data_IF_099892976699
#
_entry.id   IF_099892976699
#
_cell.length_a   1.000
_cell.length_b   1.000
_cell.length_c   1.000
_cell.angle_alpha   90.00
_cell.angle_beta   90.00
_cell.angle_gamma   90.00
#
_symmetry.space_group_name_H-M   'P 1'
#
loop_
_entity.id
_entity.type
_entity.pdbx_description
1 polymer ?
#
# COMPACT_ATOMS: atom_id res chain seq x y z
N UNK A 1 -13.76 -2.91 29.62
CA UNK A 1 -12.28 -2.27 29.52
C UNK A 1 -11.60 -2.67 28.58
N UNK A 2 -11.44 -1.27 27.96
CA UNK A 2 -10.74 -1.65 26.77
C UNK A 2 -9.08 -2.01 27.00
N UNK A 3 -8.88 -3.26 26.57
CA UNK A 3 -7.10 -3.64 26.47
C UNK A 3 -6.83 -2.81 25.02
N UNK A 4 -6.33 -1.70 25.42
CA UNK A 4 -5.43 -0.77 24.27
C UNK A 4 -4.37 -1.59 23.91
N UNK A 5 -4.13 -1.72 22.45
CA UNK A 5 -3.71 -2.38 21.17
C UNK A 5 -1.89 -1.74 21.79
N UNK A 6 -1.38 -3.21 22.23
CA UNK A 6 -0.35 -2.85 22.35
C UNK A 6 0.57 -3.06 21.06
N UNK A 7 1.50 -2.30 21.32
CA UNK A 7 2.73 -2.27 20.04
C UNK A 7 3.26 -3.26 19.18
N UNK A 8 3.35 -4.55 20.01
CA UNK A 8 3.31 -5.89 19.84
C UNK A 8 2.39 -6.56 18.92
N UNK A 9 1.01 -5.95 19.03
CA UNK A 9 -0.36 -6.16 18.85
C UNK A 9 -0.35 -6.13 16.83
N UNK A 10 0.89 -4.96 16.21
CA UNK A 10 0.42 -5.27 15.32
C UNK A 10 0.85 -6.06 13.85
N UNK A 11 1.97 -6.66 14.06
CA UNK A 11 2.58 -7.56 14.08
C UNK A 11 1.42 -9.23 13.33
N UNK A 12 0.80 -9.01 14.97
CA UNK A 12 -0.37 -9.98 14.60
C UNK A 12 -2.20 -9.42 14.24
N UNK A 13 -1.77 -8.31 13.60
CA UNK A 13 -2.79 -7.82 13.05
C UNK A 13 -2.64 -7.89 11.83
N UNK A 14 -1.09 -7.70 10.93
CA UNK A 14 -0.61 -7.61 9.84
C UNK A 14 -0.92 -9.33 9.49
N UNK A 15 -0.61 -10.34 10.24
CA UNK A 15 -0.84 -11.77 10.16
C UNK A 15 -1.87 -12.32 9.72
N UNK A 16 -3.06 -11.33 10.08
CA UNK A 16 -4.35 -11.49 9.39
C UNK A 16 -4.73 -11.11 8.70
N UNK A 17 -4.23 -11.45 7.76
CA UNK A 17 -4.61 -11.39 6.07
C UNK A 17 -6.03 -12.62 6.32
N UNK A 18 -6.34 -12.71 6.11
CA UNK A 18 -7.79 -13.38 6.50
C UNK A 18 -7.73 -14.26 4.50
N UNK A 19 -7.87 -15.78 4.98
CA UNK A 19 -8.18 -16.45 3.91
C UNK A 19 -9.35 -15.90 2.73
N UNK A 20 -8.83 -15.65 1.58
CA UNK A 20 -9.49 -15.82 0.70
C UNK A 20 -11.05 -16.01 0.25
N UNK A 21 -11.58 -16.66 1.09
CA UNK A 21 -12.27 -17.57 1.15
C UNK A 21 -13.80 -16.71 0.79
N UNK A 22 -13.86 -15.89 1.45
CA UNK A 22 -14.96 -14.84 0.64
C UNK A 22 -14.75 -13.80 -0.36
N UNK A 23 -13.32 -13.46 -0.52
CA UNK A 23 -13.28 -12.93 -1.62
C UNK A 23 -13.03 -13.66 -3.22
N UNK A 24 -12.97 -14.77 -2.73
CA UNK A 24 -12.50 -15.78 -4.19
C UNK A 24 -14.17 -15.80 -4.63
N UNK A 25 -15.71 -15.21 -3.95
CA UNK A 25 -16.49 -15.53 -4.73
C UNK A 25 -16.92 -14.37 -5.68
N UNK A 26 -16.39 -13.32 -5.28
CA UNK A 26 -16.39 -12.02 -5.93
C UNK A 26 -15.55 -11.49 -6.78
N UNK A 27 -14.35 -12.28 -6.86
CA UNK A 27 -13.23 -11.51 -7.49
C UNK A 27 -12.10 -12.53 -7.76
N UNK A 28 -11.55 -12.84 -9.16
CA UNK A 28 -11.15 -13.54 -9.77
C UNK A 28 -9.29 -13.57 -8.95
N UNK A 29 -9.05 -12.75 -8.40
CA UNK A 29 -7.92 -12.46 -7.88
C UNK A 29 -7.92 -12.47 -6.61
N UNK A 30 -6.91 -12.88 -5.67
CA UNK A 30 -6.98 -12.65 -4.58
C UNK A 30 -6.22 -11.16 -4.37
N UNK A 31 -7.10 -10.41 -3.12
CA UNK A 31 -6.31 -9.02 -3.13
C UNK A 31 -6.15 -9.01 -1.02
N UNK A 32 -5.53 -7.80 -0.77
CA UNK A 32 -5.59 -7.40 0.69
C UNK A 32 -7.16 -6.70 1.04
N UNK A 33 -7.84 -7.27 1.93
CA UNK A 33 -8.53 -7.01 2.45
C UNK A 33 -8.77 -5.47 3.72
N UNK A 34 -9.30 -4.53 3.60
CA UNK A 34 -8.99 -4.03 4.66
C UNK A 34 -10.49 -3.90 5.72
N UNK A 35 -11.35 -4.19 5.51
CA UNK A 35 -12.18 -4.65 6.55
C UNK A 35 -12.27 -6.11 6.86
N UNK A 36 -13.00 -6.22 8.63
CA UNK A 36 -13.23 -7.47 9.17
C UNK A 36 -14.32 -7.98 8.28
N UNK A 37 -15.06 -7.28 7.81
CA UNK A 37 -16.64 -7.97 7.05
C UNK A 37 -16.67 -7.44 5.55
N UNK A 38 -17.74 -7.96 4.86
CA UNK A 38 -17.38 -7.95 3.45
C UNK A 38 -18.24 -6.29 3.53
N UNK A 39 -17.02 -5.31 3.23
CA UNK A 39 -17.18 -4.61 2.59
C UNK A 39 -16.37 -3.52 1.80
N UNK A 40 -15.48 -4.13 1.35
CA UNK A 40 -14.29 -3.99 0.13
C UNK A 40 -14.99 -4.02 -1.20
N UNK A 41 -14.62 -2.79 -1.40
CA UNK A 41 -14.90 -2.83 -2.86
C UNK A 41 -13.92 -2.82 -4.13
N UNK A 42 -13.60 -3.56 -4.99
CA UNK A 42 -12.28 -3.46 -5.95
C UNK A 42 -12.50 -1.94 -6.80
N UNK A 43 -13.28 -1.41 -6.97
CA UNK A 43 -13.58 0.01 -7.66
C UNK A 43 -13.38 0.98 -6.60
N UNK A 44 -13.37 0.73 -5.18
CA UNK A 44 -12.88 1.88 -4.57
C UNK A 44 -11.12 2.44 -4.47
N UNK A 45 -11.30 3.25 -4.71
CA UNK A 45 -9.96 4.17 -5.15
C UNK A 45 -9.65 4.98 -4.59
N UNK A 46 -10.14 4.89 -3.10
CA UNK A 46 -9.68 5.93 -2.26
C UNK A 46 -8.27 5.97 -1.83
N UNK A 47 -7.88 7.14 -1.30
CA UNK A 47 -6.69 7.51 -1.19
C UNK A 47 -5.68 6.96 0.00
N UNK A 48 -6.65 6.25 1.29
CA UNK A 48 -5.87 5.54 1.78
C UNK A 48 -5.77 4.58 1.68
N UNK A 49 -4.41 3.56 2.30
CA UNK A 49 -3.67 1.75 1.83
C UNK A 49 -3.52 1.88 3.13
N UNK A 50 -4.92 1.89 4.51
CA UNK A 50 -4.75 1.33 5.30
C UNK A 50 -4.45 -0.25 5.60
N UNK A 51 -4.86 -1.17 4.65
CA UNK A 51 -5.17 -2.46 4.18
C UNK A 51 -3.51 -2.96 4.35
N UNK A 52 -2.90 -1.88 3.09
CA UNK A 52 -1.33 -2.12 2.94
C UNK A 52 -0.36 -2.11 3.84
N UNK A 53 -0.77 -1.37 5.27
CA UNK A 53 0.03 -0.73 6.34
C UNK A 53 1.28 -2.10 6.67
N UNK A 54 1.11 -3.16 6.61
CA UNK A 54 1.92 -4.21 6.37
C UNK A 54 2.63 -4.39 5.63
N UNK A 55 2.65 -3.46 4.06
CA UNK A 55 3.41 -3.34 2.85
C UNK A 55 4.13 -2.29 3.58
N UNK A 56 3.92 -1.53 3.44
CA UNK A 56 5.16 -0.17 4.16
C UNK A 56 3.64 1.40 4.97
N UNK A 57 4.51 2.00 5.88
CA UNK A 57 5.45 1.62 6.19
C UNK A 57 6.19 0.01 7.02
N UNK A 58 5.12 -0.65 7.20
CA UNK A 58 5.52 -1.76 7.80
C UNK A 58 6.39 -2.94 6.49
N UNK A 59 6.95 -4.12 7.42
CA UNK A 59 7.42 -4.67 6.09
C UNK A 59 6.94 -6.33 6.42
N UNK A 60 5.75 -6.61 7.37
CA UNK A 60 5.23 -8.12 7.23
C UNK A 60 4.70 -8.50 5.97
N UNK A 61 4.29 -7.74 4.63
CA UNK A 61 4.08 -8.52 4.01
C UNK A 61 5.22 -8.99 3.14
N UNK A 62 6.28 -8.10 2.54
CA UNK A 62 7.75 -8.09 2.16
C UNK A 62 8.34 -9.67 3.09
N UNK A 63 8.41 -9.33 4.13
CA UNK A 63 8.86 -10.59 4.83
C UNK A 63 7.92 -12.01 5.83
N UNK A 64 6.89 -12.22 4.84
CA UNK A 64 6.21 -12.92 5.15
C UNK A 64 7.24 -14.30 4.91
N UNK A 65 6.85 -14.79 6.57
CA UNK A 65 7.29 -16.16 6.39
C UNK A 65 5.82 -17.21 5.88
N UNK A 66 6.21 -18.26 4.88
CA UNK A 66 5.04 -19.26 5.28
C UNK A 66 5.24 -21.04 6.22
N UNK A 67 6.53 -20.31 7.15
CA UNK A 67 6.39 -21.48 8.14
C UNK A 67 5.19 -21.62 9.00
N UNK A 68 5.00 -22.93 9.52
CA UNK A 68 3.85 -23.19 10.10
C UNK A 68 3.87 -22.38 11.95
N UNK A 69 5.05 -22.34 11.94
CA UNK A 69 4.81 -21.18 13.46
C UNK A 69 4.08 -20.23 13.40
N UNK A 70 4.70 -19.54 12.03
CA UNK A 70 3.99 -18.28 11.87
C UNK A 70 2.57 -17.94 11.42
N UNK A 71 1.77 -19.29 10.74
CA UNK A 71 0.64 -19.65 10.45
C UNK A 71 0.04 -19.85 11.65
N UNK A 72 -0.81 -19.25 12.08
CA UNK A 72 -1.87 -19.92 13.52
C UNK A 72 -2.45 -20.87 13.27
N UNK A 73 -2.70 -21.72 13.91
CA UNK A 73 -3.86 -22.85 14.30
C UNK A 73 -4.38 -23.37 13.95
N UNK A 74 -5.18 -22.15 13.05
CA UNK A 74 -6.51 -22.63 12.55
C UNK A 74 -6.77 -23.12 11.47
N UNK A 75 -7.56 -23.31 10.89
CA UNK A 75 -7.83 -24.39 9.21
C UNK A 75 -7.79 -23.14 8.28
N UNK A 76 -6.91 -22.43 8.07
CA UNK A 76 -6.59 -21.21 7.72
C UNK A 76 -5.83 -21.95 6.41
N UNK A 77 -6.16 -21.68 5.22
CA UNK A 77 -5.36 -22.16 4.18
C UNK A 77 -3.97 -21.18 4.17
N UNK A 78 -3.09 -22.20 4.06
CA UNK A 78 -1.57 -21.92 3.71
C UNK A 78 -1.61 -21.09 2.76
N UNK A 79 -0.85 -19.91 3.00
CA UNK A 79 -0.65 -19.49 1.64
C UNK A 79 1.16 -18.93 1.37
N UNK A 80 1.55 -19.38 0.74
CA UNK A 80 3.13 -18.61 0.21
C UNK A 80 3.40 -17.40 0.42
N UNK A 81 4.46 -17.17 -0.55
CA UNK A 81 4.99 -15.66 -0.07
C UNK A 81 4.73 -15.05 -1.48
N UNK A 82 4.46 -15.74 -2.63
CA UNK A 82 4.51 -14.94 -4.03
C UNK A 82 2.66 -14.97 -3.32
N UNK A 83 2.06 -15.82 -3.16
CA UNK A 83 0.58 -15.30 -3.05
C UNK A 83 0.18 -14.06 -2.39
N UNK A 84 0.99 -13.98 -1.11
CA UNK A 84 0.64 -12.36 -0.42
C UNK A 84 0.94 -11.24 -0.96
N UNK A 85 2.27 -11.02 -1.98
CA UNK A 85 3.09 -10.10 -2.96
C UNK A 85 1.80 -9.79 -4.08
N UNK A 86 0.91 -11.23 -4.34
CA UNK A 86 0.64 -10.89 -5.71
C UNK A 86 -0.60 -10.11 -5.35
N UNK A 87 -1.65 -10.63 -3.89
CA UNK A 87 -2.25 -9.89 -3.20
C UNK A 87 -2.39 -8.17 -3.12
N UNK A 88 -1.27 -8.31 -2.26
CA UNK A 88 -0.77 -6.66 -1.98
C UNK A 88 -0.76 -5.96 -3.33
N UNK A 89 -0.01 -6.74 -4.66
CA UNK A 89 0.08 -5.92 -6.27
C UNK A 89 -1.66 -5.67 -6.33
N UNK A 90 -2.56 -6.38 -5.92
CA UNK A 90 -3.96 -6.38 -6.51
C UNK A 90 -4.44 -5.19 -6.01
N UNK A 91 -4.37 -5.24 -4.68
CA UNK A 91 -4.96 -3.96 -4.21
C UNK A 91 -4.24 -2.79 -4.23
N UNK A 92 -3.25 -2.82 -4.46
CA UNK A 92 -2.76 -1.26 -4.92
C UNK A 92 -3.14 -0.89 -6.61
N UNK A 93 -3.64 -2.38 -6.98
CA UNK A 93 -4.13 -1.84 -8.76
C UNK A 93 -5.60 -1.74 -8.51
N UNK A 94 -6.08 -1.77 -7.77
CA UNK A 94 -7.45 -1.69 -7.11
C UNK A 94 -7.36 -0.39 -7.04
N UNK A 95 -6.64 0.16 -5.61
CA UNK A 95 -6.71 1.46 -5.93
C UNK A 95 -5.99 2.27 -6.39
N UNK A 96 -5.48 2.13 -7.46
CA UNK A 96 -5.23 3.03 -8.85
C UNK A 96 -4.10 3.86 -8.66
N UNK A 97 -3.55 5.07 -9.29
CA UNK A 97 -2.85 6.31 -9.37
C UNK A 97 -2.95 7.33 -8.27
N UNK A 98 -4.09 7.36 -7.28
CA UNK A 98 -4.42 8.75 -6.89
C UNK A 98 -5.04 9.24 -7.71
N UNK A 99 -5.79 9.72 -8.67
CA UNK A 99 -6.40 10.55 -9.50
C UNK A 99 -8.17 10.18 -8.39
N UNK A 100 -8.71 11.42 -8.84
CA UNK A 100 -10.25 11.65 -8.66
C UNK A 100 -10.52 12.17 -7.31
N UNK A 101 -12.01 12.30 -6.86
CA UNK A 101 -11.91 13.32 -5.86
C UNK A 101 -11.99 12.79 -4.45
N UNK A 102 -12.00 11.53 -4.31
CA UNK A 102 -11.21 10.87 -3.01
C UNK A 102 -10.02 10.18 -3.05
N UNK A 103 -9.45 10.55 -3.91
CA UNK A 103 -7.82 9.77 -4.02
C UNK A 103 -6.70 10.89 -4.44
N UNK A 104 -7.31 11.74 -5.07
CA UNK A 104 -6.41 12.96 -5.45
C UNK A 104 -5.60 13.48 -4.04
N UNK A 105 -4.30 13.77 -3.79
CA UNK A 105 -3.24 14.34 -2.67
C UNK A 105 -2.03 13.82 -3.01
N UNK A 106 -1.05 14.22 -2.63
CA UNK A 106 0.49 14.79 -2.78
C UNK A 106 0.97 13.23 -1.86
N UNK A 107 0.80 13.66 -0.39
CA UNK A 107 0.79 12.29 0.44
C UNK A 107 0.63 10.85 -0.08
N UNK A 108 -0.33 10.56 -0.77
CA UNK A 108 -1.28 9.40 -0.90
C UNK A 108 -0.08 8.51 -2.58
N UNK A 109 0.32 9.81 -3.17
CA UNK A 109 1.15 9.43 -4.01
C UNK A 109 2.41 8.99 -3.70
N UNK A 110 2.99 9.90 -2.72
CA UNK A 110 3.96 9.14 -2.02
C UNK A 110 3.95 7.76 -1.40
N UNK A 111 2.90 7.40 -0.65
CA UNK A 111 2.69 6.17 -0.12
C UNK A 111 2.50 5.38 -1.37
N UNK A 112 1.59 5.19 -2.24
CA UNK A 112 1.65 4.42 -3.35
C UNK A 112 3.06 4.10 -4.15
N UNK A 113 3.78 5.06 -4.01
CA UNK A 113 5.04 5.12 -4.69
C UNK A 113 6.31 4.61 -3.69
N UNK A 114 6.20 4.62 -2.26
CA UNK A 114 6.93 3.41 -1.10
C UNK A 114 6.40 2.02 -1.15
N UNK A 115 5.05 2.33 -1.46
CA UNK A 115 4.07 0.67 -1.55
C UNK A 115 5.19 -0.04 -2.88
N UNK A 116 4.61 1.13 -3.70
CA UNK A 116 5.46 -0.25 -5.11
C UNK A 116 7.12 -0.32 -5.43
N UNK A 117 7.56 0.53 -4.59
CA UNK A 117 8.87 0.50 -4.13
C UNK A 117 9.17 -0.85 -3.45
N UNK A 118 8.67 -1.28 -2.34
CA UNK A 118 8.59 -2.62 -1.51
C UNK A 118 8.41 -3.56 -2.42
N UNK A 119 7.68 -3.72 -2.70
CA UNK A 119 6.83 -4.48 -4.37
C UNK A 119 8.46 -4.85 -5.55
N UNK A 120 8.83 -4.20 -5.68
CA UNK A 120 10.53 -3.72 -6.26
C UNK A 120 9.89 -3.65 -8.04
N UNK A 121 8.53 -2.93 -8.04
CA UNK A 121 8.48 -2.35 -9.24
C UNK A 121 8.76 -0.35 -9.33
N UNK A 122 9.97 -0.88 -9.86
CA UNK A 122 10.86 0.11 -10.38
C UNK A 122 9.95 1.46 -11.42
N UNK A 123 9.35 0.45 -12.63
CA UNK A 123 8.51 1.74 -13.32
C UNK A 123 7.21 2.16 -12.77
N UNK A 124 6.33 1.87 -12.06
CA UNK A 124 5.34 2.07 -11.15
C UNK A 124 5.83 3.14 -9.98
N UNK A 125 7.03 2.78 -9.04
CA UNK A 125 7.42 3.50 -8.61
C UNK A 125 7.54 5.07 -8.90
N UNK A 126 8.39 5.13 -10.15
CA UNK A 126 8.86 6.21 -10.67
C UNK A 126 7.81 6.92 -11.42
N UNK A 127 6.78 6.17 -12.00
CA UNK A 127 5.58 6.78 -12.68
C UNK A 127 5.22 7.57 -11.15
N UNK A 128 4.17 6.46 -10.31
CA UNK A 128 3.93 7.29 -9.11
C UNK A 128 4.76 8.63 -8.56
N UNK A 129 6.02 8.77 -8.43
CA UNK A 129 6.46 9.84 -7.73
C UNK A 129 6.72 11.26 -8.60
N UNK A 130 6.62 10.85 -10.00
CA UNK A 130 6.86 11.48 -11.02
C UNK A 130 5.34 12.43 -11.20
N UNK A 131 4.50 11.59 -11.15
CA UNK A 131 2.85 11.93 -11.12
C UNK A 131 2.71 12.47 -9.72
N UNK A 132 3.27 12.48 -8.61
CA UNK A 132 3.23 13.10 -7.37
C UNK A 132 3.75 14.75 -7.74
N UNK A 133 4.60 14.85 -8.12
CA UNK A 133 5.32 15.70 -8.27
C UNK A 133 4.99 17.30 -9.55
N UNK A 134 4.21 16.33 -10.47
CA UNK A 134 3.72 16.88 -11.88
C UNK A 134 2.35 17.48 -11.11
N UNK A 135 1.50 16.95 -10.29
CA UNK A 135 0.03 17.18 -10.06
C UNK A 135 -0.08 17.81 -8.37
N UNK A 136 0.77 17.53 -7.38
CA UNK A 136 0.29 17.78 -6.14
C UNK A 136 1.31 18.47 -5.75
N UNK A 137 2.51 19.26 -6.56
CA UNK A 137 3.88 20.16 -5.85
C UNK A 137 3.61 21.60 -6.69
N UNK A 138 3.69 22.28 -5.77
CA UNK A 138 3.54 24.08 -6.31
C UNK A 138 5.16 24.28 -6.71
N UNK A 139 5.46 25.40 -7.66
CA UNK A 139 6.09 26.03 -7.98
C UNK A 139 7.77 25.83 -6.88
N UNK A 140 7.40 26.39 -5.86
CA UNK A 140 8.15 26.43 -4.18
C UNK A 140 8.52 25.37 -3.82
N UNK A 141 7.67 23.86 -4.55
CA UNK A 141 7.71 22.42 -4.01
C UNK A 141 7.11 22.64 -2.81
N UNK A 142 6.20 22.83 -2.45
CA UNK A 142 5.18 22.35 -1.12
C UNK A 142 4.29 21.85 -2.11
N UNK A 143 3.44 20.73 -1.08
CA UNK A 143 2.69 19.93 -1.63
C UNK A 143 1.56 20.13 -1.44
N UNK A 144 0.51 19.92 -2.25
CA UNK A 144 -1.06 20.26 -2.01
C UNK A 144 -1.57 19.17 -1.66
N UNK A 145 -2.89 18.85 -1.06
CA UNK A 145 -3.39 18.29 -1.00
C UNK A 145 -4.27 17.66 -2.10
N UNK A 146 -5.36 18.43 -3.00
CA UNK A 146 -6.18 18.33 -3.75
C UNK A 146 -5.59 19.61 -4.42
N UNK A 147 -4.72 19.43 -5.77
CA UNK A 147 -4.33 20.48 -6.63
C UNK A 147 -5.05 21.30 -7.23
N UNK A 148 -6.63 20.22 -7.67
CA UNK A 148 -7.91 21.45 -8.59
C UNK A 148 -9.09 21.71 -8.13
N UNK A 149 -8.43 21.82 -6.09
CA UNK A 149 -9.33 22.86 -5.45
C UNK A 149 -9.28 23.98 -5.81
N UNK A 150 -9.96 25.31 -6.04
CA UNK A 150 -9.77 26.29 -6.15
C UNK A 150 -8.79 27.10 -5.40
N UNK A 151 -8.81 26.69 -4.10
CA UNK A 151 -8.43 27.08 -2.77
C UNK A 151 -7.54 25.63 -2.47
N UNK A 152 -6.08 25.49 -2.80
CA UNK A 152 -5.85 23.87 -3.05
C UNK A 152 -4.84 24.58 -1.35
N UNK A 153 -4.91 23.74 -0.87
CA UNK A 153 -4.72 23.26 0.64
C UNK A 153 -3.02 22.83 0.74
N UNK A 154 -2.09 23.40 1.01
CA UNK A 154 -0.64 22.81 1.76
C UNK A 154 -1.08 21.87 2.54
N UNK A 155 0.04 21.07 2.67
CA UNK A 155 0.01 19.50 3.03
C UNK A 155 1.03 18.84 3.20
N UNK A 156 2.10 19.25 3.80
CA UNK A 156 3.27 19.24 4.23
C UNK A 156 4.03 17.47 4.27
N UNK A 157 2.68 16.50 4.68
CA UNK A 157 2.86 15.24 4.21
C UNK A 157 3.79 14.84 3.57
N UNK A 158 3.51 14.86 2.01
CA UNK A 158 4.30 14.54 0.59
C UNK A 158 5.45 15.01 0.71
N UNK A 159 6.15 15.91 1.53
CA UNK A 159 7.63 16.83 1.12
C UNK A 159 7.71 15.70 2.11
N UNK A 160 7.66 14.96 3.23
CA UNK A 160 8.29 13.98 4.01
C UNK A 160 8.08 12.78 3.21
N UNK A 161 7.09 12.58 2.72
CA UNK A 161 6.72 11.17 1.73
C UNK A 161 7.31 10.74 0.62
N UNK A 162 8.10 11.85 0.24
CA UNK A 162 8.69 11.42 -1.26
C UNK A 162 9.63 11.31 -1.15
N UNK A 163 10.90 11.89 -0.02
CA UNK A 163 12.34 11.39 0.17
C UNK A 163 11.97 9.90 1.00
N UNK A 164 11.20 9.68 1.96
CA UNK A 164 11.16 8.04 2.21
C UNK A 164 10.62 7.24 1.61
N UNK A 165 10.05 7.85 0.60
CA UNK A 165 9.66 6.55 -1.43
C UNK A 165 11.21 6.69 -1.79
N UNK A 166 11.76 7.65 -2.15
CA UNK A 166 13.35 7.21 -2.64
C UNK A 166 14.01 6.41 -1.39
N UNK A 167 14.21 6.78 -0.55
CA UNK A 167 14.86 6.00 0.05
C UNK A 167 14.34 4.17 0.33
N UNK A 168 13.58 4.25 0.08
CA UNK A 168 12.45 3.25 0.04
C UNK A 168 13.32 1.71 -0.86
N UNK A 169 13.28 2.63 -2.35
CA UNK A 169 13.51 2.42 -3.40
C UNK A 169 15.07 2.36 -3.40
N UNK A 170 15.60 2.72 -2.83
CA UNK A 170 17.58 3.00 -2.86
C UNK A 170 17.77 1.37 -1.98
N UNK A 171 17.27 1.07 -0.98
CA UNK A 171 17.25 0.39 0.22
C UNK A 171 16.94 -1.27 -0.77
N UNK A 172 16.30 -1.21 -2.06
CA UNK A 172 16.17 -2.41 -2.59
C UNK A 172 16.48 -2.66 -3.69
N UNK A 173 17.96 -2.87 -3.75
CA UNK A 173 18.65 -2.89 -4.94
C UNK A 173 18.64 -4.55 -5.82
N UNK A 174 17.78 -5.46 -5.83
CA UNK A 174 17.70 -6.48 -6.31
C UNK A 174 16.59 -6.36 -7.45
N UNK A 175 16.61 -5.37 -8.00
CA UNK A 175 15.19 -5.07 -8.94
C UNK A 175 16.07 -3.79 -9.81
N UNK A 176 16.87 -3.67 -9.40
CA UNK A 176 17.55 -2.15 -10.45
C UNK A 176 18.05 -2.65 -11.90
N UNK A 177 17.65 -3.95 -12.21
CA UNK A 177 18.07 -4.26 -13.65
C UNK A 177 17.48 -5.61 -14.78
N UNK A 178 16.07 -5.99 -14.27
CA UNK A 178 15.84 -6.88 -14.99
C UNK A 178 14.48 -6.11 -15.80
N UNK A 179 14.62 -4.77 -16.69
CA UNK A 179 13.30 -3.98 -17.35
C UNK A 179 14.34 -3.96 -18.24
N UNK A 180 15.12 -4.29 -19.37
CA UNK A 180 15.57 -4.26 -20.29
C UNK A 180 15.62 -5.25 -21.64
#
# INVERSE_FOLDING_TARGET
>A
MDKGLKVGSWGQLQGKIRPAERFFAILTTPACIEWKVEKDDPADTHRHLSHLIGLYPGYAITNFDPSPSVQGTGSAKAYNKGQIIDAATVSLIHRGNGTGPDADSGWEKAWRAAAWAQLGNGSTFYHELSFALRENFCDNLFSLYNPYDPNPIFQIDANFGFPAAVLVRAKCPKFCYEDT
#
